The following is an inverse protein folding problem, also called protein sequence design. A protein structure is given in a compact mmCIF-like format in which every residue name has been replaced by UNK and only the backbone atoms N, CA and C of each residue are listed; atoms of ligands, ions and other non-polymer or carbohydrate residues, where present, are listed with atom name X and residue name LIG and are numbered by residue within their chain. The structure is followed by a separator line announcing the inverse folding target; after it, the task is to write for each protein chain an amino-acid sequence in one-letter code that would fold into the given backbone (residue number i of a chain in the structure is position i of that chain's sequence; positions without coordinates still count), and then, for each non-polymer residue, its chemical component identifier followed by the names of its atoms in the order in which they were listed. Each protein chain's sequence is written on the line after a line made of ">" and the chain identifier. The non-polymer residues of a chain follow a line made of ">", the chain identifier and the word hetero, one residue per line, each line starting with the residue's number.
data_IF_085451398307
#
_entry.id   IF_085451398307
#
_cell.length_a   1.000
_cell.length_b   1.000
_cell.length_c   1.000
_cell.angle_alpha   90.00
_cell.angle_beta   90.00
_cell.angle_gamma   90.00
#
_symmetry.space_group_name_H-M   'P 1'
#
loop_
_entity.id
_entity.type
_entity.pdbx_description
1 polymer ?
#
# COMPACT_ATOMS: atom_id res chain seq x y z
N UNK A 1 -3.02 13.57 12.50
CA UNK A 1 -3.72 12.19 11.55
C UNK A 1 -2.60 11.12 11.90
N UNK A 2 -3.00 10.09 11.85
CA UNK A 2 -2.16 8.82 12.32
C UNK A 2 -2.14 7.97 11.35
N UNK A 3 -0.98 7.44 11.29
CA UNK A 3 -0.65 6.33 10.07
C UNK A 3 0.72 5.62 10.90
N UNK A 4 0.43 4.60 11.18
CA UNK A 4 0.84 3.64 11.91
C UNK A 4 1.82 3.00 10.93
N UNK A 5 3.53 2.69 10.86
CA UNK A 5 4.01 2.05 10.34
C UNK A 5 4.68 1.04 10.92
N UNK A 6 4.98 0.07 10.75
CA UNK A 6 6.14 -1.06 11.10
C UNK A 6 7.06 -1.00 10.96
N UNK A 7 8.23 -0.81 11.04
CA UNK A 7 8.98 -0.72 10.05
C UNK A 7 10.49 -1.84 10.37
N UNK A 8 10.09 -2.65 10.71
CA UNK A 8 11.02 -3.59 11.23
C UNK A 8 12.15 -4.42 10.45
N UNK A 9 11.14 -4.35 9.25
CA UNK A 9 12.10 -4.62 8.07
C UNK A 9 11.97 -3.84 7.05
N UNK A 10 11.52 -2.24 7.16
CA UNK A 10 11.71 -1.36 5.80
C UNK A 10 10.44 -1.01 5.64
N UNK A 11 10.60 0.13 5.49
CA UNK A 11 9.23 0.53 4.50
C UNK A 11 10.39 1.94 3.74
N UNK A 12 10.27 1.26 2.23
CA UNK A 12 10.28 2.98 1.69
C UNK A 12 9.68 3.55 0.77
N UNK A 13 9.69 4.34 1.21
CA UNK A 13 8.58 5.23 0.61
C UNK A 13 9.21 6.47 -0.47
N UNK A 14 8.90 6.42 -1.43
CA UNK A 14 9.34 7.24 -2.78
C UNK A 14 9.03 8.75 -2.89
N UNK A 15 9.34 9.41 -3.91
CA UNK A 15 8.62 10.86 -3.88
C UNK A 15 6.99 10.73 -3.98
N UNK A 16 6.41 11.77 -3.35
CA UNK A 16 5.27 12.47 -3.72
C UNK A 16 4.02 10.96 -3.78
N UNK A 17 4.17 10.12 -2.60
CA UNK A 17 3.64 9.48 -1.60
C UNK A 17 2.81 9.86 -1.55
N UNK A 18 1.26 9.74 -1.35
CA UNK A 18 0.33 10.53 -0.46
C UNK A 18 -0.62 9.07 0.18
N UNK A 19 -0.07 9.00 1.42
CA UNK A 19 -0.78 8.38 2.30
C UNK A 19 -2.24 8.89 3.34
N UNK A 20 -3.36 8.30 3.06
CA UNK A 20 -4.17 9.09 3.94
C UNK A 20 -4.26 8.72 5.57
N UNK A 21 -5.14 9.11 6.62
CA UNK A 21 -4.84 8.84 7.88
C UNK A 21 -5.01 7.79 8.16
N UNK A 22 -5.18 7.19 9.70
CA UNK A 22 -5.41 6.13 10.26
C UNK A 22 -5.27 4.81 9.00
N UNK A 23 -4.09 4.99 8.25
CA UNK A 23 -3.55 3.66 7.58
C UNK A 23 -2.74 2.93 8.61
N UNK A 24 -2.07 1.59 7.56
CA UNK A 24 -1.24 0.86 8.55
C UNK A 24 -0.40 -0.23 7.46
N UNK A 25 0.59 -0.39 7.85
CA UNK A 25 1.77 -0.05 6.94
C UNK A 25 2.44 -1.05 7.89
N UNK A 26 2.29 -2.72 7.39
CA UNK A 26 3.76 -3.42 7.64
C UNK A 26 4.42 -3.97 7.41
N UNK A 27 5.94 -4.34 7.67
CA UNK A 27 6.81 -4.71 7.26
C UNK A 27 7.07 -6.01 7.92
N UNK A 28 6.18 -6.35 8.91
CA UNK A 28 6.01 -7.73 9.82
C UNK A 28 4.78 -7.98 10.46
N UNK A 29 4.13 -9.09 10.17
CA UNK A 29 3.09 -9.70 10.62
C UNK A 29 3.44 -10.73 12.00
N UNK A 30 3.02 -10.76 12.97
CA UNK A 30 3.31 -11.77 13.82
C UNK A 30 2.21 -12.72 13.97
N UNK A 31 1.10 -12.66 13.28
CA UNK A 31 0.15 -13.82 12.75
C UNK A 31 0.15 -14.64 12.05
N UNK A 32 0.35 -14.15 10.90
CA UNK A 32 0.95 -14.95 9.51
C UNK A 32 2.16 -14.91 9.30
N UNK A 33 3.23 -14.63 10.63
CA UNK A 33 4.69 -14.69 10.38
C UNK A 33 5.17 -14.40 9.05
N UNK A 34 4.79 -13.67 8.19
CA UNK A 34 5.10 -12.61 6.83
C UNK A 34 5.83 -12.01 6.99
N UNK A 35 7.01 -11.53 6.61
CA UNK A 35 7.85 -10.54 6.88
C UNK A 35 8.99 -9.88 5.33
N UNK A 36 8.64 -8.92 5.47
CA UNK A 36 9.39 -8.04 4.13
C UNK A 36 9.22 -6.37 3.90
N UNK A 37 10.32 -6.07 3.31
CA UNK A 37 10.23 -4.56 2.90
C UNK A 37 8.45 -4.14 2.30
N UNK A 38 8.26 -2.93 2.65
CA UNK A 38 7.00 -2.63 1.71
C UNK A 38 7.35 -1.35 0.95
N UNK A 39 7.11 -1.42 -0.44
CA UNK A 39 7.41 -0.57 -0.97
C UNK A 39 6.49 0.38 -1.36
N UNK A 40 6.72 1.60 -1.43
CA UNK A 40 5.77 2.71 -1.93
C UNK A 40 6.60 3.46 -3.30
N UNK A 41 6.00 3.02 -4.56
CA UNK A 41 6.46 3.78 -5.62
C UNK A 41 5.95 5.21 -5.60
N UNK A 42 6.74 5.59 -6.53
CA UNK A 42 6.50 7.62 -6.90
C UNK A 42 4.86 7.57 -7.05
N UNK A 43 4.29 8.13 -6.57
CA UNK A 43 3.03 9.27 -7.05
C UNK A 43 2.01 7.82 -6.84
N UNK A 44 2.11 7.04 -5.82
CA UNK A 44 0.96 5.72 -5.51
C UNK A 44 0.03 6.90 -4.44
N UNK A 45 -1.21 6.24 -4.09
CA UNK A 45 -1.92 7.26 -3.06
C UNK A 45 -2.30 6.07 -2.32
N UNK A 46 -2.26 6.38 -1.18
CA UNK A 46 -3.04 4.98 -0.15
C UNK A 46 -4.23 5.93 0.51
N UNK A 47 -5.69 5.25 0.15
CA UNK A 47 -6.55 5.74 0.89
C UNK A 47 -6.60 5.69 2.18
N UNK A 48 -7.25 6.69 2.97
CA UNK A 48 -7.45 6.34 4.76
C UNK A 48 -7.85 5.31 5.33
N UNK A 49 -7.43 4.59 6.16
CA UNK A 49 -7.78 3.38 7.07
C UNK A 49 -7.22 2.10 6.32
N UNK A 50 -6.56 2.38 5.31
CA UNK A 50 -6.01 1.10 4.47
C UNK A 50 -5.66 0.49 5.41
N UNK A 51 -4.54 -1.11 4.86
CA UNK A 51 -3.63 -1.53 5.52
C UNK A 51 -3.26 -2.20 4.41
N UNK A 52 -1.12 -2.14 4.44
CA UNK A 52 -0.47 -2.89 3.76
C UNK A 52 0.22 -3.72 4.41
N UNK A 53 -0.03 -5.23 4.11
CA UNK A 53 0.79 -5.96 4.44
C UNK A 53 2.24 -6.55 4.27
N UNK A 54 3.29 -6.70 4.92
CA UNK A 54 4.40 -7.31 4.93
C UNK A 54 5.01 -8.16 3.13
N UNK A 55 5.83 -7.01 2.77
CA UNK A 55 6.31 -7.62 1.55
C UNK A 55 5.66 -6.83 0.20
N UNK A 56 4.80 -6.10 0.69
CA UNK A 56 4.20 -5.43 -0.88
C UNK A 56 4.36 -4.23 -1.10
N UNK A 57 4.31 -4.08 -2.76
CA UNK A 57 5.03 -2.99 -2.87
C UNK A 57 3.45 -2.42 -4.14
N UNK A 58 3.46 -1.15 -3.80
CA UNK A 58 2.74 -0.85 -4.76
C UNK A 58 3.27 -0.10 -5.66
N UNK A 59 3.12 0.45 -6.54
CA UNK A 59 3.71 0.53 -8.66
C UNK A 59 3.43 2.03 -8.60
N UNK A 60 4.10 2.48 -9.11
CA UNK A 60 3.79 3.94 -9.58
C UNK A 60 2.35 4.53 -10.05
N UNK A 61 2.22 5.48 -9.57
CA UNK A 61 0.98 6.05 -10.22
C UNK A 61 0.04 5.48 -9.41
N UNK A 62 -0.11 4.39 -8.87
CA UNK A 62 -1.41 3.53 -8.49
C UNK A 62 -1.92 3.93 -7.65
N UNK A 63 -3.27 3.76 -7.28
CA UNK A 63 -3.69 4.31 -6.25
C UNK A 63 -4.61 3.12 -5.17
N UNK A 64 -4.89 3.07 -4.20
CA UNK A 64 -5.19 2.37 -2.76
C UNK A 64 -6.55 2.93 -2.74
N UNK A 65 -8.00 2.68 -2.64
CA UNK A 65 -8.66 3.43 -2.00
C UNK A 65 -8.96 3.01 -1.02
N UNK A 66 -10.15 3.72 -0.60
CA UNK A 66 -10.14 3.56 1.01
C UNK A 66 -10.74 2.59 1.82
N UNK A 67 -10.08 2.47 3.12
CA UNK A 67 -10.95 1.01 3.86
C UNK A 67 -10.47 -0.36 3.17
N UNK A 68 -9.29 -0.46 2.01
CA UNK A 68 -8.61 -1.82 1.57
C UNK A 68 -7.28 -2.47 2.46
N UNK A 69 -7.36 -3.50 2.12
CA UNK A 69 -6.81 -4.75 2.72
C UNK A 69 -5.75 -5.11 1.66
N UNK A 70 -4.49 -4.82 1.57
CA UNK A 70 -3.63 -4.85 0.72
C UNK A 70 -2.79 -6.28 0.92
N UNK A 71 -2.70 -7.48 0.11
CA UNK A 71 -2.17 -8.36 0.35
C UNK A 71 -1.21 -8.59 -0.76
N UNK A 72 -1.30 -8.40 -2.38
CA UNK A 72 -0.81 -8.80 -3.34
C UNK A 72 -0.11 -7.72 -3.51
N UNK A 73 0.93 -7.15 -4.34
CA UNK A 73 1.87 -6.47 -5.26
C UNK A 73 0.45 -5.67 -6.28
N UNK A 74 0.93 -4.67 -5.89
CA UNK A 74 -0.06 -3.71 -6.90
C UNK A 74 0.72 -2.91 -8.19
N UNK A 75 0.62 -3.25 -9.57
CA UNK A 75 1.55 -3.03 -10.32
C UNK A 75 1.20 -1.40 -10.52
N UNK A 76 1.63 -1.06 -11.41
CA UNK A 76 1.90 0.71 -11.88
C UNK A 76 0.80 1.10 -12.17
N UNK A 77 0.40 2.27 -12.49
CA UNK A 77 -1.13 2.89 -12.90
C UNK A 77 -2.15 1.87 -12.38
N UNK A 78 -2.31 1.49 -12.18
CA UNK A 78 -3.93 1.10 -11.45
C UNK A 78 -4.69 1.47 -10.48
N UNK A 79 -6.29 1.29 -9.73
CA UNK A 79 -6.68 1.31 -9.00
C UNK A 79 -7.01 0.06 -8.39
N UNK A 80 -7.40 -0.15 -7.30
CA UNK A 80 -7.33 -1.14 -6.36
C UNK A 80 -8.17 -0.85 -5.05
N UNK A 81 -9.12 -1.84 -4.72
CA UNK A 81 -9.85 -1.36 -3.59
C UNK A 81 -10.41 -2.90 -3.06
N UNK A 82 -10.81 -2.60 -2.03
CA UNK A 82 -11.76 -3.71 -1.40
C UNK A 82 -10.90 -4.70 -0.10
N UNK A 83 -11.32 -5.60 0.21
CA UNK A 83 -11.11 -6.59 1.46
C UNK A 83 -11.39 -7.95 0.86
N UNK A 84 -10.11 -8.63 0.50
CA UNK A 84 -8.75 -8.16 0.29
C UNK A 84 -8.64 -7.71 -1.06
N UNK A 85 -7.92 -6.43 -1.20
CA UNK A 85 -7.92 -5.53 -2.47
C UNK A 85 -7.61 -6.19 -3.98
N UNK A 86 -8.37 -5.95 -4.91
CA UNK A 86 -8.38 -6.36 -5.97
C UNK A 86 -8.14 -5.24 -7.17
N UNK A 87 -7.73 -5.59 -8.17
CA UNK A 87 -8.14 -4.90 -9.20
C UNK A 87 -9.44 -4.23 -9.44
N UNK A 88 -9.58 -2.81 -9.42
CA UNK A 88 -10.95 -2.12 -10.20
C UNK A 88 -10.30 -1.25 -11.33
N UNK A 89 -9.30 -0.97 -11.56
CA UNK A 89 -9.30 -0.27 -13.21
C UNK A 89 -7.40 -0.14 -13.37
N UNK A 90 -7.51 -0.09 -14.01
CA UNK A 90 -6.15 0.50 -14.84
C UNK A 90 -6.05 2.05 -15.45
N UNK A 91 -4.94 2.93 -15.00
CA UNK A 91 -5.08 3.91 -14.98
C UNK A 91 -4.44 4.29 -16.48
N UNK A 92 -4.38 5.30 -17.67
CA UNK A 92 -4.05 5.35 -18.46
C UNK A 92 -3.16 6.75 -18.44
N UNK A 93 -1.87 6.82 -18.10
CA UNK A 93 -1.05 7.72 -17.99
C UNK A 93 -0.60 8.31 -19.15
N UNK A 94 -0.31 9.11 -19.45
CA UNK A 94 0.79 9.35 -20.98
C UNK A 94 1.53 9.97 -20.56
#
# INVERSE_FOLDING_TARGET
>A
EFTYINSNFGVKISDNVQIGSHCSIYSNSTIDFKQGRVILKENCKIGSHSTIMPGISIGENSVVAAYSFVTKNIPKNQVWSGIPAKLNKKLQIK
#
